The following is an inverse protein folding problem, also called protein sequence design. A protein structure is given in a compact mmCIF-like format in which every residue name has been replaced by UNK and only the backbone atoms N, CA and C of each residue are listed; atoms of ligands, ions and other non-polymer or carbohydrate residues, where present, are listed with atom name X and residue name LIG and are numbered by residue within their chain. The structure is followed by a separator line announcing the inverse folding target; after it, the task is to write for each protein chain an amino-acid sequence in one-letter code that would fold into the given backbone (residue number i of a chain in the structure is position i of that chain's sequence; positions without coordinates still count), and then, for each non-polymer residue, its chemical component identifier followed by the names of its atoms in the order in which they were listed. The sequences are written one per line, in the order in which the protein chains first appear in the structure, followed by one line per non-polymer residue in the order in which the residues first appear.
data_IF_495311150940
#
_entry.id   IF_495311150940
#
_cell.length_a   1.000
_cell.length_b   1.000
_cell.length_c   1.000
_cell.angle_alpha   90.00
_cell.angle_beta   90.00
_cell.angle_gamma   90.00
#
_symmetry.space_group_name_H-M   'P 1'
#
loop_
_entity.id
_entity.type
_entity.pdbx_description
1 polymer ?
#
# COMPACT_ATOMS: atom_id res chain seq x y z
N UNK A 1 -8.13 -9.82 18.22
CA UNK A 1 -7.48 -8.84 17.49
C UNK A 1 -8.28 -8.30 16.46
N UNK A 2 -8.22 -7.05 16.47
CA UNK A 2 -9.35 -5.50 15.93
C UNK A 2 -8.91 -5.57 14.75
N UNK A 3 -8.95 -6.29 13.53
CA UNK A 3 -8.82 -5.93 11.81
C UNK A 3 -9.88 -5.21 11.52
N UNK A 4 -10.23 -4.70 10.16
CA UNK A 4 -11.17 -4.00 9.58
C UNK A 4 -12.30 -5.57 9.54
N UNK A 5 -13.86 -5.19 9.78
CA UNK A 5 -14.79 -6.41 9.92
C UNK A 5 -14.85 -6.31 8.32
N UNK A 6 -14.35 -7.67 7.86
CA UNK A 6 -15.14 -7.85 6.35
C UNK A 6 -16.19 -8.57 6.47
N UNK A 7 -16.72 -8.42 5.11
CA UNK A 7 -17.74 -9.18 4.90
C UNK A 7 -17.65 -10.03 3.04
N UNK A 8 -17.66 -11.03 3.19
CA UNK A 8 -17.34 -12.10 1.85
C UNK A 8 -16.21 -11.32 1.63
N UNK A 9 -14.67 -10.72 2.00
CA UNK A 9 -13.92 -10.15 1.31
C UNK A 9 -13.74 -8.86 0.75
N UNK A 10 -14.43 -8.01 1.30
CA UNK A 10 -14.65 -6.68 1.17
C UNK A 10 -14.90 -6.09 2.31
N UNK A 11 -14.57 -4.87 2.65
CA UNK A 11 -15.05 -3.48 3.56
C UNK A 11 -15.44 -2.48 2.96
N UNK A 12 -16.26 -1.99 3.05
CA UNK A 12 -16.91 -0.74 3.40
C UNK A 12 -17.16 -0.01 4.66
N UNK A 13 -16.83 1.46 4.66
CA UNK A 13 -17.48 2.32 5.84
C UNK A 13 -19.21 2.54 5.51
N UNK A 14 -19.56 1.95 6.61
CA UNK A 14 -21.03 1.56 6.58
C UNK A 14 -21.90 2.77 6.73
N UNK A 15 -21.72 3.90 7.67
CA UNK A 15 -22.38 5.06 7.99
C UNK A 15 -21.09 5.92 7.94
N UNK A 16 -21.50 7.16 8.09
CA UNK A 16 -20.70 8.27 8.37
C UNK A 16 -20.40 8.48 10.08
N UNK A 17 -19.08 8.15 9.49
CA UNK A 17 -18.40 7.75 11.20
C UNK A 17 -17.74 9.19 10.96
N UNK A 18 -17.68 10.60 11.09
CA UNK A 18 -17.18 11.44 11.13
C UNK A 18 -17.47 11.96 12.19
N UNK A 19 -16.26 12.65 13.06
CA UNK A 19 -16.33 13.20 14.34
C UNK A 19 -16.88 14.54 14.32
N UNK A 20 -17.68 15.44 15.36
CA UNK A 20 -18.13 16.57 14.96
C UNK A 20 -16.86 17.48 14.90
N UNK A 21 -15.57 16.84 15.01
CA UNK A 21 -14.27 18.09 14.67
C UNK A 21 -14.02 17.94 13.03
N UNK A 22 -14.21 16.79 12.48
CA UNK A 22 -14.19 16.38 11.57
C UNK A 22 -14.97 16.66 10.34
N UNK A 23 -16.29 17.04 10.83
CA UNK A 23 -17.57 17.98 10.06
C UNK A 23 -17.52 19.39 10.03
N UNK A 24 -16.20 19.97 10.88
CA UNK A 24 -15.38 21.33 10.84
C UNK A 24 -14.70 21.27 10.08
N UNK A 25 -13.39 20.83 10.03
CA UNK A 25 -12.52 20.38 9.77
C UNK A 25 -11.75 18.80 9.36
N UNK A 26 -11.37 18.68 8.78
CA UNK A 26 -11.12 17.19 8.61
C UNK A 26 -9.62 16.66 8.43
N UNK A 27 -9.10 18.31 8.97
CA UNK A 27 -7.11 18.34 9.33
C UNK A 27 -7.06 18.14 10.52
N UNK A 28 -8.14 19.18 11.04
CA UNK A 28 -7.92 18.89 12.57
C UNK A 28 -8.26 17.93 13.18
N UNK A 29 -9.10 16.84 12.74
CA UNK A 29 -9.81 15.76 13.10
C UNK A 29 -8.80 14.96 13.03
N UNK A 30 -7.48 14.42 11.73
CA UNK A 30 -6.86 13.71 11.14
C UNK A 30 -5.59 14.01 11.88
N UNK A 31 -4.39 15.18 11.41
CA UNK A 31 -3.04 15.32 11.92
C UNK A 31 -2.68 15.26 13.36
N UNK A 32 -3.89 15.84 14.61
CA UNK A 32 -3.50 15.60 15.71
C UNK A 32 -3.67 14.18 16.34
N UNK A 33 -4.15 13.28 15.53
CA UNK A 33 -4.47 11.78 15.60
C UNK A 33 -3.36 11.12 15.08
N UNK A 34 -2.33 11.51 13.77
CA UNK A 34 -1.61 10.43 13.29
C UNK A 34 -0.82 10.85 13.48
N UNK A 35 0.10 11.93 14.50
CA UNK A 35 1.53 11.77 14.67
C UNK A 35 1.93 11.29 15.91
N UNK A 36 1.11 10.98 16.91
CA UNK A 36 1.00 10.02 18.25
C UNK A 36 1.08 8.99 17.55
N UNK A 37 0.10 8.43 16.64
CA UNK A 37 0.10 7.26 16.09
C UNK A 37 2.18 6.51 15.14
N UNK A 38 2.24 7.72 14.95
CA UNK A 38 3.87 7.58 14.08
C UNK A 38 4.63 7.38 15.35
N UNK A 39 4.58 9.01 16.09
CA UNK A 39 5.83 8.58 17.65
C UNK A 39 5.34 7.34 18.05
N UNK A 40 4.44 6.63 18.51
CA UNK A 40 3.90 5.35 19.01
C UNK A 40 4.98 4.02 18.43
N UNK A 41 4.40 4.05 17.43
CA UNK A 41 5.33 3.17 16.14
C UNK A 41 6.71 3.34 16.11
N UNK A 42 7.13 4.15 16.02
CA UNK A 42 8.33 5.19 15.77
C UNK A 42 9.54 4.29 17.45
N UNK A 43 8.39 4.26 18.61
CA UNK A 43 9.27 4.27 19.86
C UNK A 43 9.23 2.90 20.42
N UNK A 44 8.28 2.12 19.65
CA UNK A 44 8.49 0.88 19.70
C UNK A 44 8.80 -0.20 18.77
N UNK A 45 9.19 0.46 17.66
CA UNK A 45 10.10 0.09 16.34
C UNK A 45 11.68 0.22 16.91
N UNK A 46 12.08 1.46 17.62
CA UNK A 46 13.63 1.72 18.00
C UNK A 46 13.73 0.84 19.15
N UNK A 47 12.85 -0.04 20.41
CA UNK A 47 13.08 -1.04 21.19
C UNK A 47 12.73 -1.97 20.71
N UNK A 48 12.71 -2.70 19.56
CA UNK A 48 12.46 -3.53 19.01
C UNK A 48 11.04 -4.78 19.33
N UNK A 49 9.91 -3.66 19.26
CA UNK A 49 8.93 -4.15 19.55
C UNK A 49 7.83 -3.86 18.73
N UNK A 50 7.75 -3.54 17.78
CA UNK A 50 7.10 -3.44 16.97
C UNK A 50 7.08 -4.09 15.67
N UNK A 51 5.83 -5.48 15.86
CA UNK A 51 6.34 -6.90 15.10
C UNK A 51 4.93 -6.28 14.20
N UNK A 52 4.48 -7.85 13.57
CA UNK A 52 3.27 -7.66 12.59
C UNK A 52 1.97 -7.50 13.31
N UNK A 53 1.71 -7.44 14.27
CA UNK A 53 0.73 -7.40 15.19
C UNK A 53 0.29 -6.01 15.61
N UNK A 54 1.58 -5.26 15.88
CA UNK A 54 1.85 -3.59 16.13
C UNK A 54 1.76 -2.93 15.18
N UNK A 55 1.58 -3.63 14.09
CA UNK A 55 1.93 -2.68 12.42
C UNK A 55 0.64 -2.89 12.19
N UNK A 56 -0.28 -4.21 12.37
CA UNK A 56 -1.51 -4.14 11.76
C UNK A 56 -2.70 -2.93 12.94
N UNK A 57 -2.14 -2.84 14.52
CA UNK A 57 -2.83 -2.34 15.30
C UNK A 57 -2.58 -0.45 15.03
N UNK A 58 -1.38 -0.08 14.42
CA UNK A 58 -1.05 1.49 13.81
C UNK A 58 -1.77 1.31 12.62
N UNK A 59 -1.58 0.84 11.96
CA UNK A 59 -2.64 0.93 10.90
C UNK A 59 -4.13 1.01 10.66
N UNK A 60 -4.66 -0.17 11.89
CA UNK A 60 -5.58 0.17 11.97
C UNK A 60 -6.19 1.19 12.56
N UNK A 61 -5.50 2.12 13.20
CA UNK A 61 -6.04 3.35 13.81
C UNK A 61 -5.64 4.35 12.69
N UNK A 62 -4.91 4.38 12.22
CA UNK A 62 -4.60 5.05 11.07
C UNK A 62 -6.31 5.11 10.19
N UNK A 63 -6.67 4.26 9.96
CA UNK A 63 -7.78 3.45 9.18
C UNK A 63 -9.04 4.31 9.52
N UNK A 64 -8.86 4.13 11.18
CA UNK A 64 -10.31 4.83 12.07
C UNK A 64 -9.85 6.51 12.16
N UNK A 65 -8.51 6.90 11.95
CA UNK A 65 -8.45 8.30 11.98
C UNK A 65 -8.97 9.33 10.66
N UNK A 66 -9.11 8.01 9.41
CA UNK A 66 -9.19 8.84 8.60
C UNK A 66 -10.81 8.89 8.25
N UNK A 67 -11.15 7.86 9.19
CA UNK A 67 -12.95 7.39 8.95
C UNK A 67 -13.67 8.67 9.78
N UNK A 68 -13.23 8.86 11.05
CA UNK A 68 -13.24 10.13 11.87
C UNK A 68 -13.28 11.49 11.18
N UNK A 69 -12.09 11.90 10.13
CA UNK A 69 -12.06 12.51 9.42
C UNK A 69 -12.95 12.93 8.32
N UNK A 70 -14.05 11.73 8.12
CA UNK A 70 -14.99 11.59 6.99
C UNK A 70 -14.73 10.84 5.79
N UNK A 71 -13.39 10.65 5.61
CA UNK A 71 -13.10 9.59 4.22
C UNK A 71 -14.05 8.34 4.55
N UNK A 72 -14.08 7.83 3.74
CA UNK A 72 -14.69 6.51 3.68
C UNK A 72 -13.82 5.46 2.59
N UNK A 73 -14.07 4.28 3.51
CA UNK A 73 -12.95 3.20 2.76
C UNK A 73 -14.09 2.25 2.15
N UNK A 74 -13.48 1.79 1.01
CA UNK A 74 -13.96 0.79 0.17
C UNK A 74 -12.93 -0.29 -0.70
N UNK A 75 -13.36 -1.51 0.01
CA UNK A 75 -11.98 -2.08 -0.18
C UNK A 75 -12.94 -3.34 -0.12
N UNK A 76 -11.95 -4.21 -1.62
CA UNK A 76 -12.90 -5.50 -2.47
C UNK A 76 -11.83 -6.62 -2.62
N UNK A 77 -12.22 -7.58 -3.34
CA UNK A 77 -11.36 -8.64 -3.52
C UNK A 77 -10.33 -9.27 -2.70
N UNK A 78 -10.66 -9.37 -1.61
CA UNK A 78 -9.79 -10.15 -0.59
C UNK A 78 -9.99 -11.38 -0.26
N UNK A 79 -10.76 -11.92 -0.69
CA UNK A 79 -11.30 -13.28 -1.08
C UNK A 79 -10.11 -13.72 -2.08
N UNK A 80 -9.37 -12.86 -3.06
CA UNK A 80 -8.66 -13.45 -3.93
C UNK A 80 -7.26 -13.48 -2.48
N UNK A 81 -6.99 -12.85 -1.80
CA UNK A 81 -5.63 -13.10 -1.12
C UNK A 81 -5.82 -13.62 0.11
N UNK A 82 -6.92 -13.81 0.55
CA UNK A 82 -7.26 -15.09 1.82
C UNK A 82 -7.14 -16.84 0.93
N UNK A 83 -7.77 -16.86 -0.09
CA UNK A 83 -7.52 -18.12 -1.03
C UNK A 83 -6.28 -18.48 -1.46
N UNK A 84 -5.15 -17.88 -1.64
CA UNK A 84 -4.02 -18.09 -1.93
C UNK A 84 -3.09 -18.25 -0.89
N UNK A 85 -2.52 -19.40 -1.45
CA UNK A 85 -1.49 -20.57 -0.35
C UNK A 85 0.06 -19.82 -0.48
N UNK A 86 0.75 -19.74 0.33
CA UNK A 86 2.33 -18.97 0.25
C UNK A 86 2.11 -17.60 -0.34
N UNK A 87 3.35 -17.03 -0.51
CA UNK A 87 3.93 -15.82 -0.39
C UNK A 87 2.97 -15.29 -1.86
N UNK A 88 3.32 -14.11 -2.22
CA UNK A 88 2.93 -13.43 -3.77
C UNK A 88 3.55 -12.16 -3.98
N UNK A 89 3.22 -11.73 -5.10
CA UNK A 89 4.08 -10.22 -5.28
C UNK A 89 2.77 -9.42 -5.50
N UNK A 90 2.42 -8.60 -4.58
CA UNK A 90 1.24 -7.70 -4.61
C UNK A 90 1.35 -6.86 -5.75
N UNK A 91 1.31 -5.80 -7.03
CA UNK A 91 1.72 -5.10 -7.70
C UNK A 91 0.42 -4.53 -8.08
N UNK A 92 0.55 -3.29 -7.89
CA UNK A 92 -0.21 -1.82 -8.04
C UNK A 92 0.35 -0.52 -8.27
N UNK A 93 -0.79 0.56 -8.83
CA UNK A 93 -0.30 1.87 -8.61
C UNK A 93 -0.14 2.68 -7.24
N UNK A 94 0.69 3.69 -7.35
CA UNK A 94 0.88 4.28 -6.09
C UNK A 94 0.32 5.53 -6.19
N UNK A 95 -0.31 6.48 -5.38
CA UNK A 95 -0.90 7.75 -5.34
C UNK A 95 -0.33 8.69 -4.75
N UNK A 96 -0.37 7.93 -3.50
CA UNK A 96 -0.26 8.96 -1.72
C UNK A 96 0.15 7.93 -1.14
N UNK A 97 0.78 8.98 0.36
CA UNK A 97 1.07 8.12 1.13
C UNK A 97 0.07 7.20 2.21
N UNK A 98 -1.17 7.81 2.02
CA UNK A 98 -1.93 7.02 2.88
C UNK A 98 -2.31 5.21 2.62
N UNK A 99 -1.66 4.68 1.19
CA UNK A 99 -1.44 3.66 0.56
C UNK A 99 -0.48 2.95 1.44
N UNK A 100 0.52 2.89 1.77
CA UNK A 100 1.20 2.62 2.58
C UNK A 100 1.39 2.41 3.59
N UNK A 101 0.36 3.43 5.11
CA UNK A 101 -0.53 3.24 6.26
C UNK A 101 -1.38 2.53 6.62
N UNK A 102 -2.45 2.30 5.42
CA UNK A 102 -3.47 1.28 5.26
C UNK A 102 -3.36 0.16 4.79
N UNK A 103 -2.31 -0.12 3.65
CA UNK A 103 -2.34 -1.85 3.01
C UNK A 103 -2.16 -2.93 4.59
N UNK A 104 -1.27 -2.42 5.33
CA UNK A 104 -1.07 -3.05 6.65
C UNK A 104 -2.02 -4.33 7.07
N UNK A 105 -3.25 -3.02 7.39
CA UNK A 105 -4.18 -3.69 8.05
C UNK A 105 -4.66 -3.91 7.12
N UNK A 106 -5.16 -4.44 6.03
CA UNK A 106 -5.84 -4.82 4.93
C UNK A 106 -5.40 -6.16 5.01
N UNK A 107 -3.68 -6.35 4.43
CA UNK A 107 -2.66 -7.50 3.75
C UNK A 107 -2.58 -8.48 5.41
N UNK A 108 -2.09 -7.88 6.29
CA UNK A 108 -1.30 -8.64 7.45
C UNK A 108 -2.38 -9.36 7.84
N UNK A 109 -3.15 -9.54 8.15
CA UNK A 109 -4.66 -10.68 8.51
C UNK A 109 -4.82 -11.62 7.57
N UNK A 110 -3.99 -11.70 6.23
CA UNK A 110 -3.67 -12.93 4.91
C UNK A 110 -2.49 -13.47 5.04
N UNK A 111 -1.60 -12.05 5.03
CA UNK A 111 0.11 -12.44 4.47
C UNK A 111 1.01 -11.37 5.33
N UNK A 112 2.25 -12.16 5.60
CA UNK A 112 3.30 -11.61 6.01
C UNK A 112 3.50 -10.39 4.54
N UNK A 113 3.90 -9.49 4.68
CA UNK A 113 4.15 -8.30 3.88
C UNK A 113 5.15 -7.44 4.22
N UNK A 114 5.93 -7.23 2.82
CA UNK A 114 6.76 -6.00 3.07
C UNK A 114 6.78 -5.16 2.32
N UNK A 115 7.84 -4.13 1.95
CA UNK A 115 7.72 -3.17 0.35
C UNK A 115 9.30 -2.93 0.38
N UNK A 116 8.94 -2.47 -1.13
CA UNK A 116 10.04 -2.01 -1.32
C UNK A 116 9.76 -0.30 -1.23
N UNK A 117 11.03 0.23 -1.01
CA UNK A 117 10.92 1.85 -0.59
C UNK A 117 12.12 2.19 -0.70
N UNK A 118 12.31 3.59 -1.11
CA UNK A 118 13.18 4.56 -1.26
C UNK A 118 14.37 4.53 -0.29
N UNK A 119 15.30 4.34 -0.56
CA UNK A 119 16.59 4.45 1.02
C UNK A 119 16.39 5.27 1.43
N UNK A 120 15.97 6.51 1.56
CA UNK A 120 16.06 7.73 1.96
C UNK A 120 14.73 7.95 3.04
N UNK A 121 13.76 7.05 2.80
CA UNK A 121 13.18 6.55 3.81
C UNK A 121 13.03 5.59 5.06
N UNK A 122 14.20 4.96 5.10
CA UNK A 122 14.67 4.19 6.11
C UNK A 122 16.08 5.08 6.52
N UNK A 123 16.01 5.95 6.36
CA UNK A 123 16.81 7.17 6.91
C UNK A 123 16.18 8.03 7.67
N UNK A 124 14.66 8.32 7.46
CA UNK A 124 13.96 9.19 7.90
C UNK A 124 13.74 9.41 9.54
N UNK A 125 14.29 10.41 10.13
CA UNK A 125 13.96 10.13 11.69
C UNK A 125 12.62 9.89 11.89
N UNK A 126 12.61 9.19 13.44
CA UNK A 126 11.36 8.20 13.99
C UNK A 126 10.98 6.86 12.47
N UNK A 127 10.72 7.62 10.92
CA UNK A 127 9.70 6.84 10.66
C UNK A 127 10.63 5.84 10.04
N UNK A 128 11.65 5.90 9.66
CA UNK A 128 13.20 4.96 9.27
C UNK A 128 13.12 3.73 10.39
N UNK A 129 13.43 3.73 11.95
CA UNK A 129 12.94 2.74 12.58
C UNK A 129 11.69 2.18 12.51
N UNK A 130 10.27 2.36 11.96
CA UNK A 130 9.16 1.46 11.36
C UNK A 130 9.51 1.01 10.28
N UNK A 131 10.30 1.80 9.40
CA UNK A 131 10.54 1.13 7.97
C UNK A 131 11.77 -0.08 8.14
N UNK A 132 12.58 -0.31 8.63
CA UNK A 132 13.79 -1.09 9.18
C UNK A 132 13.18 -2.11 9.74
N UNK A 133 12.67 -1.95 10.92
CA UNK A 133 11.54 -2.94 11.25
C UNK A 133 11.03 -3.91 10.66
N UNK A 134 10.12 -3.47 9.11
CA UNK A 134 9.77 -4.81 8.79
C UNK A 134 10.40 -5.04 7.62
N UNK A 135 11.93 -5.15 7.41
CA UNK A 135 12.50 -5.80 6.35
C UNK A 135 12.06 -5.34 5.28
N UNK A 136 12.41 -3.61 4.92
CA UNK A 136 12.25 -3.79 3.44
C UNK A 136 13.12 -4.18 3.03
N UNK A 137 12.77 -3.48 1.30
CA UNK A 137 13.95 -3.79 0.24
C UNK A 137 14.10 -1.94 -0.41
N UNK A 138 15.33 -1.85 0.18
CA UNK A 138 15.66 -0.29 -0.12
C UNK A 138 16.37 -0.29 -1.43
N UNK A 139 15.84 1.15 -2.13
CA UNK A 139 16.25 0.93 -3.44
C UNK A 139 16.71 2.89 -3.78
N UNK A 140 17.67 2.62 -4.10
CA UNK A 140 18.76 4.07 -4.37
C UNK A 140 17.99 4.75 -5.44
N UNK A 141 17.20 4.55 -6.48
CA UNK A 141 16.61 5.57 -7.30
C UNK A 141 17.64 6.16 -8.09
N UNK A 142 18.88 6.00 -8.14
CA UNK A 142 19.92 6.40 -8.97
C UNK A 142 20.32 5.49 -9.89
N UNK A 143 20.79 4.36 -9.91
CA UNK A 143 21.37 3.30 -10.80
C UNK A 143 20.43 2.68 -11.23
N UNK A 144 19.33 2.28 -11.81
CA UNK A 144 18.23 1.18 -12.13
C UNK A 144 18.67 -0.54 -12.08
N UNK A 145 19.84 -0.32 -12.26
CA UNK A 145 20.74 -2.05 -12.80
C UNK A 145 20.93 -1.99 -11.47
N UNK A 146 21.16 -1.51 -10.24
CA UNK A 146 21.42 -2.00 -8.76
C UNK A 146 20.53 -1.79 -8.33
N UNK A 147 19.09 -0.97 -8.57
CA UNK A 147 17.92 -0.78 -7.99
C UNK A 147 16.59 -2.65 -8.12
N UNK A 148 17.27 -3.14 -9.42
CA UNK A 148 16.93 -4.23 -10.04
C UNK A 148 17.49 -5.26 -9.15
N UNK A 149 19.01 -5.25 -9.28
CA UNK A 149 19.42 -6.42 -8.62
C UNK A 149 19.11 -6.41 -6.97
N UNK A 150 18.95 -5.50 -6.24
CA UNK A 150 18.47 -5.31 -4.94
C UNK A 150 17.39 -5.91 -4.80
N UNK A 151 16.27 -6.14 -5.81
CA UNK A 151 14.28 -6.15 -5.57
C UNK A 151 14.85 -7.52 -5.92
N UNK A 152 15.56 -7.96 -7.04
CA UNK A 152 15.71 -9.32 -7.23
C UNK A 152 16.00 -10.33 -6.58
N UNK A 153 17.04 -9.87 -5.73
CA UNK A 153 17.72 -10.73 -4.43
C UNK A 153 17.26 -10.43 -3.58
N UNK A 154 16.86 -9.13 -3.05
CA UNK A 154 15.97 -8.93 -1.76
C UNK A 154 14.73 -9.44 -1.64
N UNK A 155 14.07 -9.73 -2.94
CA UNK A 155 12.99 -9.89 -3.15
C UNK A 155 12.37 -11.82 -2.84
N UNK A 156 13.59 -12.21 -3.51
CA UNK A 156 13.60 -13.55 -3.42
C UNK A 156 13.92 -14.21 -2.06
N UNK A 157 14.74 -13.61 -1.26
CA UNK A 157 15.01 -14.33 0.03
C UNK A 157 13.91 -14.13 0.52
N UNK A 158 13.08 -12.88 0.64
CA UNK A 158 12.10 -12.49 1.22
C UNK A 158 10.97 -13.41 1.15
N UNK A 159 10.57 -13.73 -0.55
CA UNK A 159 8.99 -14.77 -0.89
C UNK A 159 9.59 -15.94 -0.49
N UNK A 160 11.29 -16.47 -0.27
CA UNK A 160 11.69 -18.07 0.16
C UNK A 160 11.16 -18.25 2.04
N UNK A 161 11.20 -16.72 2.46
CA UNK A 161 10.81 -16.99 3.96
C UNK A 161 9.34 -16.61 3.99
N UNK A 162 8.36 -16.97 3.09
CA UNK A 162 6.78 -16.56 3.05
C UNK A 162 6.55 -15.31 3.35
N UNK A 163 7.21 -14.24 2.99
CA UNK A 163 7.08 -13.13 3.12
C UNK A 163 7.07 -12.29 1.78
N UNK A 164 5.24 -12.22 1.90
CA UNK A 164 4.86 -11.36 0.36
C UNK A 164 4.77 -9.80 0.10
N UNK A 165 5.41 -9.21 -1.22
CA UNK A 165 6.10 -8.12 -1.21
C UNK A 165 4.98 -7.51 -1.76
N UNK A 166 4.74 -6.15 -1.39
CA UNK A 166 4.20 -4.94 -2.09
C UNK A 166 5.19 -4.26 -2.89
N UNK A 167 4.95 -4.04 -4.33
CA UNK A 167 5.89 -2.79 -5.15
C UNK A 167 4.67 -2.41 -5.88
N UNK A 168 5.87 -1.02 -5.85
CA UNK A 168 4.83 0.08 -6.66
C UNK A 168 5.66 -0.02 -8.12
N UNK A 169 5.44 -0.26 -9.19
CA UNK A 169 5.83 -0.49 -10.40
C UNK A 169 6.09 1.41 -11.07
N UNK A 170 5.74 2.60 -10.41
CA UNK A 170 5.60 3.57 -10.35
C UNK A 170 6.76 4.15 -9.28
N UNK A 171 8.02 5.21 -10.52
CA UNK A 171 9.15 5.73 -9.80
C UNK A 171 8.56 6.62 -8.29
N UNK A 172 7.27 7.46 -8.70
CA UNK A 172 7.22 8.14 -7.42
C UNK A 172 5.36 7.89 -7.49
N UNK A 173 4.65 8.68 -6.26
CA UNK A 173 3.58 9.12 -5.97
C UNK A 173 2.96 9.78 -6.64
N UNK A 174 1.49 9.62 -7.67
CA UNK A 174 0.74 10.41 -8.84
C UNK A 174 -0.09 10.42 -9.17
N UNK A 175 -1.14 11.36 -8.71
CA UNK A 175 -2.70 11.04 -8.90
C UNK A 175 -3.16 10.42 -9.87
N UNK A 176 -2.39 10.79 -11.67
CA UNK A 176 -2.75 10.24 -12.35
C UNK A 176 -1.74 8.74 -12.71
N UNK A 177 -2.39 7.86 -13.35
CA UNK A 177 -1.77 6.49 -13.51
C UNK A 177 -1.34 6.53 -15.03
N UNK A 178 -0.16 6.27 -15.56
CA UNK A 178 0.44 6.24 -16.55
C UNK A 178 0.87 5.01 -16.81
N UNK A 179 0.10 4.29 -17.68
CA UNK A 179 0.53 3.09 -18.24
C UNK A 179 2.02 2.69 -18.81
N UNK A 180 2.76 3.56 -19.83
CA UNK A 180 4.22 3.71 -20.39
C UNK A 180 5.00 4.18 -18.95
N UNK A 181 4.52 4.90 -17.68
CA UNK A 181 5.55 4.48 -16.63
C UNK A 181 5.56 3.36 -15.82
N UNK A 182 4.70 2.54 -15.91
CA UNK A 182 4.50 1.05 -15.35
C UNK A 182 5.25 0.18 -15.85
N UNK A 183 6.73 -0.27 -14.95
CA UNK A 183 7.70 -1.40 -14.99
C UNK A 183 7.33 -2.41 -14.63
N UNK A 184 8.26 -3.25 -15.51
CA UNK A 184 7.63 -5.02 -15.23
C UNK A 184 8.73 -5.43 -14.23
N UNK A 185 9.05 -4.78 -12.68
CA UNK A 185 10.02 -5.08 -11.92
C UNK A 185 9.42 -6.57 -11.13
N UNK A 186 8.47 -6.07 -10.42
CA UNK A 186 7.35 -6.78 -9.80
C UNK A 186 6.97 -8.52 -11.00
N UNK A 187 6.61 -8.17 -11.96
CA UNK A 187 6.36 -9.49 -12.72
C UNK A 187 7.73 -10.66 -12.70
N UNK A 188 8.64 -9.40 -13.39
CA UNK A 188 10.06 -10.55 -13.34
C UNK A 188 10.41 -11.64 -11.60
N UNK A 189 10.03 -10.56 -10.73
CA UNK A 189 10.28 -10.98 -9.65
C UNK A 189 9.45 -12.15 -9.13
N UNK A 190 8.51 -12.69 -9.18
CA UNK A 190 7.36 -12.89 -9.21
C UNK A 190 7.80 -14.03 -10.18
N UNK A 191 7.94 -14.41 -11.37
CA UNK A 191 8.54 -14.87 -12.22
C UNK A 191 10.04 -15.84 -11.70
N UNK A 192 10.94 -15.28 -11.17
CA UNK A 192 12.31 -15.63 -10.94
C UNK A 192 11.99 -16.34 -9.48
N UNK A 193 10.78 -16.16 -8.15
CA UNK A 193 10.65 -16.67 -7.09
C UNK A 193 9.79 -17.67 -7.53
N UNK A 194 9.31 -17.85 -8.46
CA UNK A 194 8.08 -18.75 -9.00
C UNK A 194 6.62 -18.63 -7.74
N UNK A 195 6.20 -17.20 -7.61
CA UNK A 195 5.60 -17.41 -6.98
C UNK A 195 4.24 -16.67 -7.90
N UNK A 196 2.91 -16.29 -6.93
CA UNK A 196 1.76 -15.72 -8.20
C UNK A 196 2.05 -14.35 -7.95
N UNK A 197 1.60 -13.65 -8.67
CA UNK A 197 1.15 -12.02 -8.66
C UNK A 197 -0.38 -11.95 -7.77
N UNK A 198 -0.85 -10.91 -7.35
CA UNK A 198 -2.36 -10.34 -6.91
C UNK A 198 -1.76 -9.08 -7.35
N UNK A 199 -2.26 -8.33 -8.71
CA UNK A 199 -2.77 -7.22 -9.07
C UNK A 199 -3.45 -6.12 -7.85
N UNK A 200 -3.44 -5.27 -7.87
CA UNK A 200 -4.44 -4.63 -6.79
C UNK A 200 -4.38 -2.81 -7.59
N UNK A 201 -5.63 -2.56 -7.50
CA UNK A 201 -5.85 -0.98 -7.89
C UNK A 201 -5.90 -0.13 -6.81
N UNK A 202 -5.74 1.08 -6.51
CA UNK A 202 -5.92 1.87 -5.29
C UNK A 202 -6.29 3.18 -6.05
N UNK A 203 -7.22 4.05 -5.34
CA UNK A 203 -7.70 5.46 -5.32
C UNK A 203 -7.52 5.98 -3.97
N UNK A 204 -6.27 6.56 -3.83
CA UNK A 204 -6.35 7.07 -2.38
C UNK A 204 -5.86 8.63 -2.18
N UNK A 205 -6.68 9.37 -2.91
CA UNK A 205 -6.66 11.21 -2.97
C UNK A 205 -7.34 11.21 -1.65
N UNK A 206 -7.82 11.22 -1.39
CA UNK A 206 -8.56 11.93 0.25
C UNK A 206 -7.52 12.11 0.84
N UNK A 207 -6.14 11.86 1.22
CA UNK A 207 -5.05 12.06 1.73
C UNK A 207 -4.06 12.75 0.35
N UNK A 208 -4.36 13.91 -0.09
CA UNK A 208 -3.71 13.96 -0.91
C UNK A 208 -2.46 14.49 -0.71
N UNK A 209 -1.70 15.27 -1.77
CA UNK A 209 0.41 15.16 -1.74
C UNK A 209 0.22 16.52 -1.62
N UNK A 210 1.45 16.83 -0.24
CA UNK A 210 1.44 17.93 0.22
C UNK A 210 2.64 19.55 -0.75
N UNK A 211 2.07 20.52 -0.55
CA UNK A 211 3.00 21.19 -1.77
C UNK A 211 4.52 20.78 -1.01
N UNK A 212 4.58 21.68 0.17
CA UNK A 212 5.74 21.82 1.10
C UNK A 212 6.79 20.36 1.16
N UNK A 213 5.58 19.32 2.11
CA UNK A 213 6.47 18.14 2.48
C UNK A 213 5.26 17.11 1.92
N UNK A 214 5.89 16.39 0.74
CA UNK A 214 4.71 15.52 0.04
C UNK A 214 4.20 14.87 0.66
N UNK A 215 4.29 14.48 2.07
CA UNK A 215 3.40 13.31 3.01
C UNK A 215 2.33 13.94 3.81
N UNK A 216 2.00 15.36 3.69
CA UNK A 216 1.43 16.00 4.75
C UNK A 216 0.70 17.22 3.31
N UNK A 217 -0.55 16.76 3.17
CA UNK A 217 -1.16 17.12 1.86
C UNK A 217 -2.94 16.97 2.45
N UNK A 218 -3.45 17.88 2.16
CA UNK A 218 -5.10 18.20 2.28
C UNK A 218 -5.75 16.90 2.73
N UNK A 219 -6.53 16.64 3.71
CA UNK A 219 -8.16 15.51 4.06
C UNK A 219 -8.92 15.85 3.54
N UNK A 220 -9.57 15.30 2.14
CA UNK A 220 -10.68 15.63 1.41
C UNK A 220 -11.42 14.45 1.63
N UNK A 221 -12.77 14.80 2.58
CA UNK A 221 -13.79 13.60 2.85
C UNK A 221 -14.37 13.43 1.81
N UNK A 222 -14.73 14.08 0.43
CA UNK A 222 -15.43 13.87 -0.58
C UNK A 222 -15.50 12.50 -1.35
N UNK A 223 -13.91 12.55 -1.22
CA UNK A 223 -13.16 11.69 -1.96
C UNK A 223 -13.47 9.93 -1.27
N UNK A 224 -13.77 9.20 -1.83
CA UNK A 224 -13.41 8.14 -1.27
C UNK A 224 -12.52 6.80 -1.50
N UNK A 225 -12.14 6.66 -0.83
CA UNK A 225 -10.64 5.82 -0.62
C UNK A 225 -10.78 4.16 -1.04
N UNK A 226 -10.14 4.03 -2.24
CA UNK A 226 -10.60 2.87 -2.97
C UNK A 226 -9.48 1.73 -3.06
N UNK A 227 -9.91 0.29 -2.83
CA UNK A 227 -8.79 -0.39 -2.89
C UNK A 227 -9.29 -2.18 -3.54
N UNK A 228 -8.76 -2.40 -4.89
CA UNK A 228 -8.94 -3.69 -5.53
C UNK A 228 -8.01 -4.46 -5.47
N UNK A 229 -8.46 -6.03 -5.09
CA UNK A 229 -7.64 -6.91 -5.24
C UNK A 229 -7.56 -7.73 -6.50
N UNK A 230 -7.25 -8.00 -7.35
CA UNK A 230 -7.49 -9.12 -8.69
C UNK A 230 -7.35 -10.45 -7.97
N UNK A 231 -7.78 -11.40 -9.13
CA UNK A 231 -7.03 -12.57 -8.94
C UNK A 231 -5.64 -13.14 -9.30
N UNK A 232 -5.38 -13.91 -8.79
CA UNK A 232 -3.94 -14.34 -8.47
C UNK A 232 -3.68 -14.46 -10.10
N UNK A 233 -2.31 -14.57 -10.42
CA UNK A 233 -1.75 -14.89 -11.82
C UNK A 233 -0.53 -15.18 -11.62
N UNK A 234 -0.37 -16.75 -12.13
CA UNK A 234 1.12 -16.95 -12.32
C UNK A 234 2.29 -16.53 -13.56
N UNK A 235 2.73 -16.40 -13.38
CA UNK A 235 3.61 -15.90 -14.43
C UNK A 235 3.95 -16.98 -15.58
N UNK A 236 3.49 -16.76 -16.75
CA UNK A 236 4.40 -17.86 -17.77
C UNK A 236 5.54 -16.42 -18.62
N UNK A 237 5.96 -17.47 -19.64
CA UNK A 237 7.05 -17.00 -20.21
C UNK A 237 7.70 -16.02 -19.70
N UNK A 238 7.34 -14.92 -20.65
CA UNK A 238 8.53 -13.31 -20.09
C UNK A 238 7.42 -12.40 -19.56
N UNK A 239 5.87 -12.99 -18.97
CA UNK A 239 5.34 -11.77 -18.01
C UNK A 239 4.69 -10.83 -19.05
N UNK A 240 4.60 -10.83 -20.27
CA UNK A 240 4.43 -9.51 -20.88
C UNK A 240 2.76 -9.41 -20.61
N UNK A 241 2.14 -10.72 -20.88
CA UNK A 241 0.61 -10.71 -21.19
C UNK A 241 0.07 -10.40 -19.40
N UNK A 242 0.75 -11.14 -18.32
CA UNK A 242 0.08 -11.15 -17.07
C UNK A 242 0.68 -9.41 -16.68
N UNK A 243 2.10 -8.90 -17.22
CA UNK A 243 2.24 -7.26 -16.85
C UNK A 243 1.12 -6.25 -17.52
N UNK A 244 0.05 -7.19 -19.10
CA UNK A 244 -0.61 -6.05 -19.25
C UNK A 244 -1.79 -6.54 -18.83
N UNK A 245 -2.32 -7.67 -18.49
CA UNK A 245 -3.50 -7.52 -17.24
C UNK A 245 -3.27 -7.13 -15.85
N UNK A 246 -2.45 -6.97 -15.37
CA UNK A 246 -2.24 -5.73 -13.94
C UNK A 246 -2.40 -4.64 -14.70
N UNK A 247 -1.58 -4.09 -15.42
CA UNK A 247 -2.03 -2.56 -15.90
C UNK A 247 -3.85 -2.56 -16.66
N UNK A 248 -4.34 -3.09 -17.04
CA UNK A 248 -5.77 -3.74 -17.42
C UNK A 248 -6.52 -3.22 -16.37
N UNK A 249 -5.99 -4.15 -15.28
CA UNK A 249 -6.88 -4.69 -14.13
C UNK A 249 -6.88 -2.76 -13.44
N UNK A 250 -5.96 -2.22 -13.26
CA UNK A 250 -5.94 -1.07 -12.88
C UNK A 250 -6.44 0.30 -13.31
N UNK A 251 -6.02 0.25 -14.99
CA UNK A 251 -7.30 1.30 -15.21
C UNK A 251 -8.67 1.03 -15.22
N UNK A 252 -8.70 -0.24 -15.27
CA UNK A 252 -10.43 -0.87 -15.14
C UNK A 252 -11.16 0.20 -14.31
N UNK A 253 -10.76 -0.22 -12.97
CA UNK A 253 -11.42 0.07 -11.70
C UNK A 253 -10.56 1.31 -11.42
N UNK A 254 -9.37 2.23 -11.78
CA UNK A 254 -9.34 3.83 -11.81
C UNK A 254 -10.45 4.57 -12.70
N UNK A 255 -10.61 4.20 -13.76
CA UNK A 255 -11.70 4.96 -14.40
C UNK A 255 -13.45 4.74 -13.84
N UNK A 256 -13.87 3.62 -13.15
CA UNK A 256 -14.68 2.91 -12.40
C UNK A 256 -14.82 3.67 -11.41
N UNK A 257 -13.70 4.83 -10.74
CA UNK A 257 -13.48 5.34 -9.67
C UNK A 257 -13.22 7.07 -9.57
N UNK A 258 -14.13 7.29 -11.11
CA UNK A 258 -13.52 8.39 -11.69
C UNK A 258 -11.73 9.08 -11.55
N UNK A 259 -11.06 8.02 -11.31
CA UNK A 259 -9.94 8.08 -11.28
C UNK A 259 -8.98 8.80 -13.31
N UNK A 260 -7.90 9.86 -12.98
CA UNK A 260 -7.22 9.43 -14.00
C UNK A 260 -6.13 8.98 -14.69
N UNK A 261 -6.17 8.61 -15.94
CA UNK A 261 -5.33 7.57 -16.34
C UNK A 261 -5.00 8.32 -17.29
N UNK A 262 -3.59 8.65 -18.19
CA UNK A 262 -3.55 8.95 -19.05
C UNK A 262 -3.30 8.13 -20.16
N UNK A 263 -3.56 8.60 -21.17
CA UNK A 263 -3.54 8.12 -22.97
C UNK A 263 -2.24 7.46 -23.53
#
# INVERSE_FOLDING_TARGET
MSGLPLVQGSYKTSQDQRSLVGRISPALAFYPRIFPIIFRAGAMAKRGRYDDEAWQASSLAVARTLEKAGARLDITGLDHVASLEGPCVFIGNHMSTLETFVLPVILLPFKRITFVVKQSLIDYPVFGHVMRSRDPIAVGRINPREDLKAVMEGGAVRLGKGISLVIFPQTTRVPEFDPKEFNTIGVKLAKRADVPVIPFALKTDAWGNGRLVKDFGRIDPSRTVHFAFGAPLRVSQQGAAEHQEIIRFIVLNLKAWGGVVKE
#
